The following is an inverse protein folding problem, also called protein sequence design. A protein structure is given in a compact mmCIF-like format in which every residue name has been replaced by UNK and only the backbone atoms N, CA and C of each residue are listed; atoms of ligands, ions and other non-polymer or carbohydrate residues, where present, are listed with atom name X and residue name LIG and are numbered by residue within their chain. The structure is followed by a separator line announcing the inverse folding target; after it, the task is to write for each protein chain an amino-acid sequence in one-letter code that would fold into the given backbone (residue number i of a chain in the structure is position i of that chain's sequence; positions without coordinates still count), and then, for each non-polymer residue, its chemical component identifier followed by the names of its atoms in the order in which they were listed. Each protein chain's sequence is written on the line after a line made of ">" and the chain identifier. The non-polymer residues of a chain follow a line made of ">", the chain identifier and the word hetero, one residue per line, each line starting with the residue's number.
data_IF_141748742315
#
_entry.id   IF_141748742315
#
_cell.length_a   1.000
_cell.length_b   1.000
_cell.length_c   1.000
_cell.angle_alpha   90.00
_cell.angle_beta   90.00
_cell.angle_gamma   90.00
#
_symmetry.space_group_name_H-M   'P 1'
#
loop_
_entity.id
_entity.type
_entity.pdbx_description
1 polymer ?
#
# COMPACT_ATOMS: atom_id res chain seq x y z
N UNK A 1 -56.29 -11.34 -19.62
CA UNK A 1 -54.87 -11.54 -18.58
C UNK A 1 -53.77 -11.22 -18.97
N UNK A 2 -52.88 -10.04 -19.00
CA UNK A 2 -51.81 -9.86 -19.72
C UNK A 2 -51.21 -10.10 -18.49
N UNK A 3 -50.21 -11.35 -19.38
CA UNK A 3 -48.67 -11.42 -18.34
C UNK A 3 -47.48 -10.72 -18.63
N UNK A 4 -47.02 -9.92 -17.83
CA UNK A 4 -46.15 -9.00 -17.71
C UNK A 4 -44.46 -9.75 -17.28
N UNK A 5 -44.54 -9.92 -18.20
CA UNK A 5 -42.84 -10.64 -18.44
C UNK A 5 -41.97 -9.41 -17.77
N UNK A 6 -41.41 -9.95 -16.65
CA UNK A 6 -40.42 -9.32 -15.72
C UNK A 6 -39.14 -10.17 -16.71
N UNK A 7 -38.48 -8.81 -17.24
CA UNK A 7 -37.17 -9.30 -18.05
C UNK A 7 -36.20 -9.09 -16.48
N UNK A 8 -35.00 -9.95 -16.64
CA UNK A 8 -34.37 -10.02 -15.47
C UNK A 8 -33.32 -8.90 -15.44
N UNK A 9 -32.99 -7.72 -14.23
CA UNK A 9 -32.27 -7.43 -14.49
C UNK A 9 -30.59 -7.27 -14.98
N UNK A 10 -30.30 -6.96 -15.89
CA UNK A 10 -28.92 -7.02 -16.29
C UNK A 10 -27.89 -6.74 -15.34
N UNK A 11 -27.77 -8.21 -14.70
CA UNK A 11 -26.43 -8.31 -13.99
C UNK A 11 -25.58 -7.36 -14.16
N UNK A 12 -24.66 -6.20 -13.51
CA UNK A 12 -23.56 -5.69 -13.82
C UNK A 12 -22.47 -6.10 -14.02
N UNK A 13 -22.48 -6.91 -14.98
CA UNK A 13 -20.58 -7.84 -15.02
C UNK A 13 -19.84 -6.86 -13.91
N UNK A 14 -19.39 -7.81 -13.04
CA UNK A 14 -18.85 -6.89 -11.76
C UNK A 14 -17.47 -7.08 -12.90
N UNK A 15 -16.15 -6.24 -12.76
CA UNK A 15 -14.63 -6.00 -13.04
C UNK A 15 -13.90 -7.50 -12.85
N UNK A 16 -13.31 -7.94 -13.64
CA UNK A 16 -12.21 -8.85 -13.18
C UNK A 16 -11.87 -9.13 -11.89
N UNK A 17 -11.32 -10.07 -11.02
CA UNK A 17 -10.75 -9.41 -9.73
C UNK A 17 -8.76 -9.34 -10.23
N UNK A 18 -8.14 -8.15 -9.44
CA UNK A 18 -6.71 -8.72 -9.56
C UNK A 18 -5.76 -9.86 -9.45
N UNK A 19 -5.60 -10.56 -9.26
CA UNK A 19 -5.07 -12.27 -9.06
C UNK A 19 -3.55 -11.76 -8.68
N UNK A 20 -3.15 -12.18 -7.49
CA UNK A 20 -1.79 -11.98 -7.24
C UNK A 20 -1.68 -13.73 -6.32
N UNK A 21 0.01 -14.07 -6.66
CA UNK A 21 0.31 -14.78 -5.66
C UNK A 21 2.30 -15.20 -6.04
N UNK A 22 2.28 -15.73 -4.33
CA UNK A 22 3.33 -16.25 -3.78
C UNK A 22 3.16 -17.79 -4.50
N UNK A 23 3.03 -18.43 -3.38
CA UNK A 23 2.86 -19.56 -3.21
C UNK A 23 1.42 -19.53 -2.55
N UNK A 24 0.61 -19.28 -2.16
CA UNK A 24 -0.99 -18.84 -2.32
C UNK A 24 -1.22 -18.03 -2.81
N UNK A 25 -2.66 -18.04 -3.59
CA UNK A 25 -2.80 -17.22 -4.46
C UNK A 25 -3.91 -16.15 -3.14
N UNK A 26 -3.44 -15.20 -3.89
CA UNK A 26 -4.54 -13.91 -3.74
C UNK A 26 -5.11 -12.92 -4.75
N UNK A 27 -7.09 -12.78 -4.56
CA UNK A 27 -7.28 -12.17 -5.01
C UNK A 27 -7.97 -11.12 -4.41
N UNK A 28 -7.92 -9.76 -5.43
CA UNK A 28 -8.57 -8.54 -4.51
C UNK A 28 -9.76 -8.13 -6.02
N UNK A 29 -10.79 -8.32 -5.35
CA UNK A 29 -12.44 -7.94 -5.77
C UNK A 29 -12.51 -7.07 -5.02
N UNK A 30 -13.77 -6.45 -5.50
CA UNK A 30 -15.11 -5.20 -4.66
C UNK A 30 -15.26 -5.80 -3.18
N UNK A 31 -14.89 -7.09 -3.13
CA UNK A 31 -15.12 -7.49 -1.47
C UNK A 31 -14.30 -7.71 -0.47
N UNK A 32 -13.12 -7.53 -1.52
CA UNK A 32 -12.21 -7.97 -0.52
C UNK A 32 -11.51 -6.55 0.11
N UNK A 33 -11.02 -7.32 1.47
CA UNK A 33 -10.72 -6.20 2.29
C UNK A 33 -9.37 -5.44 2.21
N UNK A 34 -9.16 -4.27 2.94
CA UNK A 34 -7.62 -3.15 2.31
C UNK A 34 -6.83 -4.70 2.34
N UNK A 35 -5.68 -4.51 1.48
CA UNK A 35 -4.21 -4.92 1.16
C UNK A 35 -3.06 -4.42 2.00
N UNK A 36 -2.90 -4.97 3.16
CA UNK A 36 -1.46 -4.28 3.65
C UNK A 36 -0.24 -4.94 2.80
N UNK A 37 0.71 -3.70 2.14
CA UNK A 37 2.29 -4.26 1.57
C UNK A 37 2.94 -3.87 2.37
N UNK A 38 4.00 -4.68 3.20
CA UNK A 38 4.87 -4.32 3.69
C UNK A 38 5.85 -3.73 3.31
N UNK A 39 6.25 -2.78 4.39
CA UNK A 39 7.22 -2.01 3.24
C UNK A 39 8.62 -2.01 4.12
N UNK A 40 8.88 -3.05 4.83
CA UNK A 40 10.18 -2.85 5.80
C UNK A 40 11.55 -3.72 5.09
N UNK A 41 10.89 -4.07 3.73
CA UNK A 41 11.96 -4.89 2.71
C UNK A 41 12.72 -4.19 1.96
N UNK A 42 12.76 -2.61 2.42
CA UNK A 42 12.95 -1.55 1.71
C UNK A 42 14.31 -0.48 2.17
N UNK A 43 15.96 -0.74 1.52
CA UNK A 43 16.50 0.41 1.52
C UNK A 43 16.52 1.80 1.95
N UNK A 44 15.70 1.81 0.98
CA UNK A 44 15.50 3.24 1.80
C UNK A 44 14.73 3.58 2.40
N UNK A 45 13.75 2.76 2.55
CA UNK A 45 12.71 3.39 3.93
C UNK A 45 13.38 2.77 5.14
N UNK A 46 13.84 1.90 5.47
CA UNK A 46 14.29 0.85 6.62
C UNK A 46 15.76 1.13 6.75
N UNK A 47 16.26 2.02 7.93
CA UNK A 47 17.98 1.91 8.05
C UNK A 47 18.25 0.50 8.55
N UNK A 48 17.34 -0.26 9.52
CA UNK A 48 17.89 -1.78 9.67
C UNK A 48 18.20 -2.66 8.99
N UNK A 49 17.42 -2.56 7.79
CA UNK A 49 16.89 -3.63 6.56
C UNK A 49 18.53 -3.28 5.71
N UNK A 50 18.72 -1.54 5.22
CA UNK A 50 19.44 -1.39 4.76
C UNK A 50 20.90 -1.65 5.05
N UNK A 51 21.14 -1.62 6.52
CA UNK A 51 22.29 -1.91 7.00
C UNK A 51 22.65 -3.31 7.17
N UNK A 52 21.83 -4.69 6.88
CA UNK A 52 21.76 -6.03 7.12
C UNK A 52 22.64 -6.22 5.52
N UNK A 53 21.50 -5.48 4.47
CA UNK A 53 21.93 -5.79 2.93
C UNK A 53 23.69 -5.19 2.74
N UNK A 54 23.61 -3.81 3.04
CA UNK A 54 25.15 -3.27 3.01
C UNK A 54 26.68 -4.00 3.44
N UNK A 55 25.97 -5.16 4.39
CA UNK A 55 27.14 -5.65 5.22
C UNK A 55 26.45 -7.14 4.24
N UNK A 56 26.12 -7.57 3.53
CA UNK A 56 26.23 -8.61 3.40
C UNK A 56 25.61 -9.49 3.96
N UNK A 57 24.48 -9.22 5.27
CA UNK A 57 23.79 -10.19 6.13
C UNK A 57 22.49 -10.62 5.70
N UNK A 58 22.45 -11.09 4.59
CA UNK A 58 21.28 -11.65 3.22
C UNK A 58 20.09 -12.48 4.34
N UNK A 59 20.99 -13.25 5.12
CA UNK A 59 20.25 -14.05 6.15
C UNK A 59 19.51 -13.98 6.98
N UNK A 60 20.18 -12.93 7.69
CA UNK A 60 19.51 -12.17 9.21
C UNK A 60 18.27 -11.22 8.27
N UNK A 61 18.44 -10.34 7.32
CA UNK A 61 17.42 -9.88 6.46
C UNK A 61 16.36 -10.57 6.31
N UNK A 62 16.01 -11.88 5.73
CA UNK A 62 15.26 -12.58 5.66
C UNK A 62 14.28 -12.80 7.22
N UNK A 63 14.63 -12.54 8.44
CA UNK A 63 13.81 -12.17 9.27
C UNK A 63 12.99 -11.30 9.29
N UNK A 64 13.16 -9.82 8.83
CA UNK A 64 12.68 -8.55 8.59
C UNK A 64 11.38 -8.84 7.52
N UNK A 65 11.52 -9.88 6.34
CA UNK A 65 10.36 -10.07 5.55
C UNK A 65 9.37 -10.96 5.90
N UNK A 66 10.08 -12.14 7.23
CA UNK A 66 9.39 -12.64 7.66
C UNK A 66 7.60 -12.40 8.89
N UNK A 67 9.36 -11.33 9.87
CA UNK A 67 8.35 -10.36 10.23
C UNK A 67 7.10 -10.00 9.71
N UNK A 68 7.05 -9.31 8.58
CA UNK A 68 6.03 -8.51 8.16
C UNK A 68 4.89 -9.42 7.94
N UNK A 69 5.34 -10.47 6.92
CA UNK A 69 4.23 -11.53 7.19
C UNK A 69 3.52 -12.11 8.36
N UNK A 70 4.42 -12.30 8.71
CA UNK A 70 3.65 -12.54 10.34
C UNK A 70 3.06 -11.76 11.27
N UNK A 71 2.96 -10.55 10.80
CA UNK A 71 2.38 -9.22 10.97
C UNK A 71 1.28 -8.52 10.17
N UNK A 72 0.81 -9.42 9.17
CA UNK A 72 -0.64 -9.97 8.41
C UNK A 72 -0.18 -8.80 7.02
N UNK A 73 1.02 -8.82 6.67
CA UNK A 73 1.66 -8.41 5.23
C UNK A 73 1.03 -9.33 3.94
N UNK A 74 -0.02 -9.05 3.17
CA UNK A 74 -0.56 -9.55 1.97
C UNK A 74 0.33 -9.91 0.92
N UNK A 75 1.50 -8.64 0.74
CA UNK A 75 2.27 -8.73 -0.03
C UNK A 75 3.86 -8.19 0.65
N UNK A 76 4.78 -8.45 -0.13
CA UNK A 76 6.04 -7.55 0.61
C UNK A 76 6.44 -6.57 -0.53
N UNK A 77 6.55 -5.63 0.14
CA UNK A 77 7.82 -4.59 -1.18
C UNK A 77 9.34 -5.11 -0.84
N UNK A 78 9.69 -5.10 -2.27
CA UNK A 78 11.20 -5.43 -1.71
C UNK A 78 11.99 -4.30 -2.94
N UNK A 79 12.87 -3.37 -1.94
CA UNK A 79 13.51 -2.43 -3.32
C UNK A 79 15.29 -2.53 -2.44
N UNK A 80 15.78 -2.67 -3.39
CA UNK A 80 17.39 -2.79 -3.37
C UNK A 80 18.09 -1.23 -3.52
N UNK A 81 17.64 -0.62 -3.78
CA UNK A 81 17.94 0.71 -4.67
C UNK A 81 18.52 1.37 -3.94
N UNK A 82 19.91 1.50 -3.73
CA UNK A 82 21.06 2.00 -2.97
C UNK A 82 22.34 2.20 -3.44
N UNK A 83 23.10 3.53 -3.49
CA UNK A 83 24.30 3.99 -4.09
C UNK A 83 25.53 3.32 -4.07
N UNK A 84 25.49 2.11 -2.95
CA UNK A 84 26.55 1.59 -2.82
C UNK A 84 26.67 0.41 -2.73
N UNK A 85 25.34 0.07 -3.46
CA UNK A 85 25.03 -0.96 -3.60
C UNK A 85 24.87 -1.38 -5.17
N UNK A 86 25.49 -2.77 -5.36
CA UNK A 86 25.07 -3.54 -6.89
C UNK A 86 23.06 -3.88 -6.43
N UNK A 87 22.62 -3.05 -6.79
CA UNK A 87 21.13 -3.19 -6.69
C UNK A 87 20.54 -4.31 -7.50
N UNK A 88 21.15 -4.49 -8.51
CA UNK A 88 20.79 -6.28 -9.65
C UNK A 88 21.21 -7.40 -8.49
N UNK A 89 22.13 -7.11 -8.07
CA UNK A 89 22.66 -8.81 -7.78
C UNK A 89 21.98 -8.36 -6.43
N UNK A 90 21.83 -7.65 -5.64
CA UNK A 90 20.97 -7.47 -4.34
C UNK A 90 19.67 -8.16 -4.45
N UNK A 91 18.73 -7.56 -5.26
CA UNK A 91 17.60 -8.05 -5.41
C UNK A 91 17.73 -9.35 -6.49
N UNK A 92 18.26 -9.82 -6.76
CA UNK A 92 18.58 -11.64 -7.62
C UNK A 92 18.48 -12.35 -5.97
N UNK A 93 19.52 -11.90 -5.80
CA UNK A 93 20.26 -12.19 -4.28
C UNK A 93 19.26 -12.75 -2.96
N UNK A 94 18.45 -11.80 -2.82
CA UNK A 94 17.34 -11.76 -1.61
C UNK A 94 16.34 -12.35 -2.00
N UNK A 95 15.85 -12.25 -3.58
CA UNK A 95 14.90 -13.02 -3.75
C UNK A 95 14.51 -14.43 -4.11
N UNK A 96 16.04 -14.58 -4.20
CA UNK A 96 16.24 -16.34 -4.20
C UNK A 96 16.33 -16.94 -2.55
N UNK A 97 16.43 -16.25 -2.05
CA UNK A 97 16.55 -16.32 -0.38
C UNK A 97 14.96 -16.46 -0.37
N UNK A 98 14.20 -15.72 -0.25
CA UNK A 98 12.83 -15.39 -0.16
C UNK A 98 12.13 -17.10 -0.81
N UNK A 99 12.49 -17.32 -2.09
CA UNK A 99 11.87 -18.43 -2.37
C UNK A 99 12.01 -19.56 -1.70
N UNK A 100 13.39 -19.75 -1.44
CA UNK A 100 13.64 -20.93 -0.42
C UNK A 100 13.00 -20.99 1.44
N UNK A 101 11.88 -19.97 1.70
CA UNK A 101 11.25 -19.75 2.57
C UNK A 101 9.92 -19.72 2.68
N UNK A 102 9.18 -20.75 2.49
CA UNK A 102 8.06 -21.46 2.43
C UNK A 102 7.22 -20.08 3.12
N UNK A 103 7.45 -19.69 4.56
CA UNK A 103 6.52 -18.98 5.61
C UNK A 103 6.45 -17.39 4.96
N UNK A 104 7.57 -16.98 4.36
CA UNK A 104 7.39 -15.75 3.59
C UNK A 104 7.20 -15.84 1.71
N UNK A 105 7.91 -16.55 1.33
CA UNK A 105 7.22 -17.01 -0.31
C UNK A 105 5.86 -17.40 -0.27
N UNK A 106 4.99 -17.43 0.42
CA UNK A 106 3.76 -17.65 0.47
C UNK A 106 2.48 -16.51 -0.17
N UNK A 107 3.18 -15.74 0.24
CA UNK A 107 2.85 -14.05 -0.17
C UNK A 107 3.41 -13.58 -1.20
N UNK A 108 2.63 -13.08 -2.35
CA UNK A 108 3.02 -11.73 -3.57
C UNK A 108 4.40 -10.84 -3.00
N UNK A 109 5.17 -11.08 -4.55
CA UNK A 109 6.27 -9.62 -3.95
C UNK A 109 6.15 -8.57 -4.83
N UNK A 110 5.82 -7.68 -4.10
CA UNK A 110 6.25 -6.29 -4.88
C UNK A 110 7.84 -6.10 -5.28
N UNK A 111 7.98 -5.83 -6.47
CA UNK A 111 9.74 -5.51 -6.85
C UNK A 111 9.42 -4.23 -7.09
N UNK A 112 10.23 -3.55 -6.33
CA UNK A 112 10.76 -2.04 -6.13
C UNK A 112 12.02 -1.54 -6.54
N UNK A 113 11.92 -0.40 -7.74
CA UNK A 113 13.22 0.11 -8.16
C UNK A 113 12.77 1.27 -9.15
N UNK A 114 13.65 1.94 -9.10
CA UNK A 114 13.89 3.16 -9.57
C UNK A 114 14.13 2.85 -11.40
N UNK A 115 14.90 1.02 -11.46
CA UNK A 115 15.90 1.16 -12.61
C UNK A 115 14.95 -0.19 -13.16
N UNK A 116 14.92 -0.37 -14.36
CA UNK A 116 14.25 -1.15 -14.96
C UNK A 116 15.33 -2.31 -14.92
N UNK A 117 16.06 -2.32 -15.27
CA UNK A 117 17.27 -3.50 -15.08
C UNK A 117 16.84 -4.31 -13.85
N UNK A 118 17.52 -3.38 -12.57
CA UNK A 118 16.97 -4.13 -11.62
C UNK A 118 15.21 -4.92 -11.52
N UNK A 119 14.08 -4.42 -11.88
CA UNK A 119 13.03 -4.62 -12.20
C UNK A 119 12.64 -6.27 -12.59
N UNK A 120 13.27 -5.94 -13.93
CA UNK A 120 13.54 -7.34 -15.03
C UNK A 120 13.87 -8.37 -14.39
N UNK A 121 15.70 -8.39 -14.01
CA UNK A 121 15.88 -9.23 -12.77
C UNK A 121 15.42 -9.98 -11.86
N UNK A 122 14.36 -9.03 -10.89
CA UNK A 122 13.46 -9.32 -10.05
C UNK A 122 12.49 -10.15 -10.71
N UNK A 123 11.76 -9.83 -11.78
CA UNK A 123 10.67 -10.58 -12.35
C UNK A 123 11.11 -12.15 -12.73
N UNK A 124 12.38 -12.11 -13.41
CA UNK A 124 13.00 -13.36 -13.47
C UNK A 124 13.32 -14.28 -12.28
N UNK A 125 13.41 -14.04 -11.07
CA UNK A 125 13.32 -14.92 -9.95
C UNK A 125 12.05 -14.67 -8.90
N UNK A 126 11.07 -13.90 -9.52
CA UNK A 126 9.70 -14.44 -8.83
C UNK A 126 8.90 -15.40 -9.16
N UNK A 127 8.51 -16.45 -7.90
CA UNK A 127 7.43 -17.43 -8.23
C UNK A 127 6.27 -17.04 -8.21
N UNK A 128 5.07 -17.27 -9.65
CA UNK A 128 3.45 -16.60 -9.67
C UNK A 128 3.56 -15.43 -9.71
N UNK A 129 2.31 -14.55 -9.52
CA UNK A 129 1.93 -13.10 -9.87
C UNK A 129 2.77 -12.15 -9.31
N UNK A 130 3.67 -11.56 -9.54
CA UNK A 130 4.17 -10.17 -8.09
C UNK A 130 3.57 -9.28 -9.25
N UNK A 131 3.56 -7.92 -7.95
CA UNK A 131 3.83 -6.45 -8.70
C UNK A 131 5.16 -5.80 -9.10
N UNK A 132 5.10 -4.73 -10.17
CA UNK A 132 6.51 -4.24 -10.47
C UNK A 132 5.75 -2.52 -10.00
N UNK A 133 6.89 -2.03 -9.18
CA UNK A 133 6.67 -0.42 -8.21
C UNK A 133 7.95 -0.22 -9.30
N UNK A 134 7.44 0.85 -9.53
CA UNK A 134 6.77 1.52 -10.73
C UNK A 134 6.97 1.68 -11.90
N UNK A 135 6.42 1.95 -12.98
CA UNK A 135 6.42 2.69 -14.35
C UNK A 135 5.18 3.91 -13.95
N UNK A 136 5.64 4.93 -14.93
CA UNK A 136 5.30 6.41 -15.48
C UNK A 136 5.39 6.57 -16.70
N UNK A 137 4.98 8.01 -16.73
CA UNK A 137 5.15 8.88 -18.01
C UNK A 137 5.72 9.47 -17.82
N UNK A 138 7.26 10.24 -16.52
CA UNK A 138 8.10 10.52 -16.39
C UNK A 138 8.90 10.65 -17.55
N UNK A 139 9.41 9.72 -18.27
CA UNK A 139 10.48 9.54 -19.38
C UNK A 139 9.56 9.54 -20.69
N UNK A 140 8.11 9.88 -20.94
CA UNK A 140 7.81 9.84 -21.92
C UNK A 140 6.78 8.60 -22.10
N UNK A 141 5.67 8.95 -23.55
CA UNK A 141 4.84 7.78 -23.67
C UNK A 141 5.51 6.69 -24.16
N UNK A 142 6.74 6.73 -25.02
CA UNK A 142 7.12 5.31 -25.85
C UNK A 142 8.15 4.11 -24.06
N UNK A 143 8.93 5.28 -23.85
CA UNK A 143 9.60 4.02 -22.53
C UNK A 143 8.41 3.48 -21.51
N UNK A 144 7.38 4.57 -21.30
CA UNK A 144 6.14 3.71 -20.65
C UNK A 144 5.63 2.68 -21.18
N UNK A 145 5.29 2.66 -22.29
CA UNK A 145 4.62 1.49 -23.08
C UNK A 145 5.37 0.52 -23.24
N UNK A 146 6.93 0.36 -23.42
CA UNK A 146 7.56 -0.67 -23.47
C UNK A 146 7.89 -1.06 -22.43
N UNK A 147 7.91 -0.88 -21.01
CA UNK A 147 8.08 -1.34 -19.65
C UNK A 147 6.61 -1.54 -19.69
N UNK A 148 5.93 -1.37 -20.20
CA UNK A 148 4.39 -2.11 -19.54
C UNK A 148 4.13 -3.38 -20.54
N UNK A 149 4.68 -3.10 -21.56
CA UNK A 149 4.09 -4.86 -22.43
C UNK A 149 5.24 -5.32 -22.01
N UNK A 150 6.39 -5.03 -21.43
CA UNK A 150 7.59 -6.06 -20.48
C UNK A 150 6.77 -6.76 -19.66
N UNK A 151 5.97 -6.00 -18.54
CA UNK A 151 5.88 -6.28 -17.13
C UNK A 151 4.50 -7.07 -17.74
N UNK A 152 3.51 -7.16 -18.78
CA UNK A 152 2.49 -7.73 -19.64
C UNK A 152 3.25 -8.96 -19.88
N UNK A 153 4.35 -9.60 -20.71
CA UNK A 153 4.86 -10.64 -20.52
C UNK A 153 5.17 -11.56 -19.64
N UNK A 154 6.14 -10.69 -18.82
CA UNK A 154 6.51 -11.58 -17.35
C UNK A 154 4.73 -11.62 -16.69
N UNK A 155 3.72 -11.09 -16.71
CA UNK A 155 2.51 -11.58 -16.57
C UNK A 155 2.07 -10.87 -14.78
N UNK A 156 2.73 -9.88 -14.93
CA UNK A 156 2.97 -9.11 -13.44
C UNK A 156 2.25 -7.94 -13.32
N UNK A 157 1.41 -7.57 -12.07
CA UNK A 157 0.65 -6.23 -12.09
C UNK A 157 1.70 -5.13 -11.83
N UNK A 158 0.95 -4.16 -12.35
CA UNK A 158 1.41 -2.77 -12.27
C UNK A 158 1.13 -1.51 -11.23
N UNK A 159 2.38 -0.80 -10.75
CA UNK A 159 2.00 0.82 -9.79
C UNK A 159 2.20 1.48 -11.08
N UNK A 160 1.34 1.84 -11.38
CA UNK A 160 1.29 3.14 -12.27
C UNK A 160 1.18 4.65 -11.30
N UNK A 161 2.17 5.43 -11.04
CA UNK A 161 2.45 6.63 -10.44
C UNK A 161 1.79 8.00 -11.32
N UNK A 162 1.04 8.35 -10.86
CA UNK A 162 0.92 9.52 -11.32
C UNK A 162 1.82 11.20 -11.71
N UNK A 163 2.85 10.34 -12.22
CA UNK A 163 3.70 11.40 -13.08
C UNK A 163 3.94 11.16 -14.37
N UNK A 164 4.44 12.62 -14.84
CA UNK A 164 4.30 12.43 -16.18
C UNK A 164 5.70 13.70 -16.81
N UNK A 165 5.81 13.25 -17.75
CA UNK A 165 7.09 14.78 -18.36
C UNK A 165 7.34 16.44 -17.84
N UNK A 166 5.90 16.44 -16.95
CA UNK A 166 5.67 17.67 -16.13
C UNK A 166 6.25 17.99 -15.07
N UNK A 167 6.40 16.68 -14.56
CA UNK A 167 6.75 16.05 -12.93
C UNK A 167 5.86 14.70 -11.92
N UNK A 168 5.26 14.96 -11.07
CA UNK A 168 4.81 14.10 -10.00
C UNK A 168 3.16 15.21 -10.13
N UNK A 169 2.12 14.08 -9.86
CA UNK A 169 1.34 15.13 -10.03
C UNK A 169 0.69 15.05 -8.04
N UNK A 170 0.73 16.72 -7.80
CA UNK A 170 0.43 17.36 -6.26
C UNK A 170 -1.34 17.53 -6.25
N UNK A 171 -1.73 18.16 -7.23
CA UNK A 171 -3.44 18.78 -6.83
C UNK A 171 -4.07 17.85 -7.34
N UNK A 172 -5.30 17.57 -7.20
CA UNK A 172 -6.16 16.70 -7.42
C UNK A 172 -6.41 16.25 -9.18
N UNK A 173 -6.85 17.65 -9.92
CA UNK A 173 -6.83 17.90 -11.56
C UNK A 173 -5.21 17.12 -12.02
N UNK A 174 -4.18 17.11 -11.52
CA UNK A 174 -3.29 16.59 -11.99
C UNK A 174 -3.23 15.08 -12.30
N UNK A 175 -3.30 15.01 -10.52
CA UNK A 175 -3.92 13.43 -10.23
C UNK A 175 -4.76 12.31 -10.95
N UNK A 176 -5.90 12.82 -11.90
CA UNK A 176 -6.59 12.91 -12.44
C UNK A 176 -6.44 12.61 -13.72
N UNK A 177 -5.68 13.40 -14.15
CA UNK A 177 -5.62 13.63 -15.58
C UNK A 177 -4.78 12.74 -16.03
N UNK A 178 -3.25 12.62 -15.23
CA UNK A 178 -2.25 11.83 -15.52
C UNK A 178 -2.85 10.18 -15.37
N UNK A 179 -3.48 9.91 -14.24
CA UNK A 179 -3.92 8.33 -14.26
C UNK A 179 -4.94 8.14 -15.12
N UNK A 180 -6.29 8.80 -15.99
CA UNK A 180 -6.72 8.67 -17.00
C UNK A 180 -5.74 8.74 -18.45
N UNK A 181 -4.70 9.45 -18.56
CA UNK A 181 -4.26 9.41 -19.53
C UNK A 181 -2.80 7.99 -19.86
N UNK A 182 -2.73 7.60 -18.26
CA UNK A 182 -2.28 6.31 -18.11
C UNK A 182 -3.03 5.44 -18.84
N UNK A 183 -4.35 5.49 -17.91
CA UNK A 183 -5.08 4.72 -18.57
C UNK A 183 -5.52 3.81 -19.80
N UNK A 184 -6.32 4.98 -20.45
CA UNK A 184 -5.85 4.62 -22.13
C UNK A 184 -5.13 3.89 -22.75
N UNK A 185 -3.97 4.59 -22.31
CA UNK A 185 -2.63 4.27 -23.01
C UNK A 185 -2.50 2.79 -22.75
N UNK A 186 -2.48 2.36 -21.64
CA UNK A 186 -2.36 0.88 -20.70
C UNK A 186 -3.07 0.14 -21.52
N UNK A 187 -4.32 0.05 -21.87
CA UNK A 187 -6.16 -0.63 -21.90
C UNK A 187 -5.69 -0.47 -23.20
N UNK A 188 -5.95 1.02 -24.40
CA UNK A 188 -6.37 0.79 -25.85
C UNK A 188 -4.67 0.93 -26.35
N UNK A 189 -3.63 0.76 -25.92
CA UNK A 189 -2.77 1.07 -26.79
C UNK A 189 -1.86 -0.43 -26.78
N UNK A 190 -1.69 -0.67 -25.67
CA UNK A 190 -0.73 -1.67 -25.03
C UNK A 190 -1.71 -2.82 -24.80
N UNK A 191 -2.57 -2.79 -24.82
CA UNK A 191 -3.75 -3.69 -23.98
C UNK A 191 -3.52 -4.71 -22.59
N UNK A 192 -2.82 -3.95 -21.87
CA UNK A 192 -2.62 -4.25 -20.25
C UNK A 192 -4.29 -4.50 -19.75
N UNK A 193 -4.16 -5.61 -18.67
CA UNK A 193 -5.80 -5.72 -18.39
C UNK A 193 -5.67 -5.05 -17.05
N UNK A 194 -7.22 -4.20 -16.98
CA UNK A 194 -7.44 -3.17 -16.59
C UNK A 194 -6.95 -3.59 -15.33
N UNK A 195 -7.47 -4.87 -14.69
CA UNK A 195 -7.23 -5.28 -13.04
C UNK A 195 -6.14 -5.20 -12.88
N UNK A 196 -5.03 -5.33 -13.67
CA UNK A 196 -3.70 -5.57 -13.19
C UNK A 196 -2.75 -3.72 -13.25
N UNK A 197 -3.66 -2.92 -13.23
CA UNK A 197 -3.82 -1.65 -13.02
C UNK A 197 -4.01 -1.15 -11.64
N UNK A 198 -2.28 -0.74 -11.00
CA UNK A 198 -2.78 -0.15 -9.77
C UNK A 198 -2.29 1.37 -9.60
N UNK A 199 -2.92 2.00 -9.73
CA UNK A 199 -2.78 3.86 -9.47
C UNK A 199 -1.74 4.00 -8.09
N UNK A 200 -0.95 4.62 -7.72
CA UNK A 200 -0.57 5.48 -7.07
C UNK A 200 -0.68 6.98 -7.55
N UNK A 201 -1.50 7.79 -7.21
CA UNK A 201 -2.01 8.94 -7.22
C UNK A 201 -1.22 10.00 -6.25
N UNK A 202 0.17 9.48 -5.87
CA UNK A 202 0.82 10.04 -5.40
C UNK A 202 0.52 10.72 -3.42
N UNK A 203 1.19 10.25 -2.56
CA UNK A 203 0.55 10.57 -1.01
C UNK A 203 1.86 11.37 -0.84
N UNK A 204 1.21 12.51 -0.61
CA UNK A 204 2.25 13.54 0.19
C UNK A 204 2.25 13.80 1.59
N UNK A 205 3.36 14.88 2.22
CA UNK A 205 3.41 15.12 3.98
C UNK A 205 2.22 16.44 4.04
N UNK A 206 1.26 15.91 5.07
CA UNK A 206 0.61 16.96 5.65
C UNK A 206 1.24 18.02 7.09
N UNK A 207 0.70 18.74 6.84
CA UNK A 207 0.77 19.53 8.42
C UNK A 207 2.48 19.99 8.26
N UNK A 208 2.91 20.69 6.87
CA UNK A 208 4.25 20.92 7.02
C UNK A 208 4.72 22.22 7.02
N UNK A 209 3.64 23.25 7.47
CA UNK A 209 3.82 24.73 7.45
C UNK A 209 3.66 25.42 5.91
N UNK A 210 3.19 24.45 4.87
CA UNK A 210 2.64 25.28 3.92
C UNK A 210 1.56 25.56 3.01
N UNK A 211 1.05 26.31 3.24
CA UNK A 211 -0.63 26.68 2.39
C UNK A 211 -0.83 25.73 1.40
N UNK A 212 0.18 25.71 0.52
CA UNK A 212 -0.55 24.62 -0.61
C UNK A 212 -0.37 23.09 -0.29
N UNK A 213 0.43 22.56 0.65
CA UNK A 213 0.64 21.71 0.81
C UNK A 213 -0.80 21.13 1.40
N UNK A 214 -1.98 21.73 2.46
CA UNK A 214 -2.79 21.87 3.25
C UNK A 214 -3.61 21.07 2.41
N UNK A 215 -4.31 20.80 1.05
CA UNK A 215 -4.97 20.10 0.55
C UNK A 215 -4.49 18.81 -0.07
N UNK A 216 -3.25 18.01 0.16
CA UNK A 216 -2.14 16.76 -0.04
C UNK A 216 -3.56 16.01 -0.04
N UNK A 217 -3.66 15.25 1.23
CA UNK A 217 -4.16 14.05 1.53
C UNK A 217 -5.94 14.37 1.08
N UNK A 218 -6.86 15.55 1.50
CA UNK A 218 -8.03 15.36 0.36
C UNK A 218 -7.58 15.57 -1.04
N UNK A 219 -7.12 15.49 -1.43
CA UNK A 219 -6.55 15.29 -2.95
C UNK A 219 -6.57 14.01 -3.29
N UNK A 220 -5.74 13.36 -2.74
CA UNK A 220 -5.90 11.85 -3.13
C UNK A 220 -6.52 11.57 -2.61
N UNK A 221 -7.48 11.50 -1.45
CA UNK A 221 -9.05 10.63 -0.92
C UNK A 221 -9.84 10.85 -2.45
N UNK A 222 -9.65 12.19 -3.11
CA UNK A 222 -10.88 12.07 -3.95
C UNK A 222 -10.48 11.64 -5.36
N UNK A 223 -9.15 11.54 -5.44
CA UNK A 223 -8.54 11.08 -6.91
C UNK A 223 -8.58 9.59 -6.56
N UNK A 224 -9.17 8.94 -5.44
CA UNK A 224 -9.01 7.89 -5.53
C UNK A 224 -10.78 7.38 -5.57
N UNK A 225 -11.33 8.08 -5.47
CA UNK A 225 -13.08 8.11 -5.36
C UNK A 225 -13.24 8.08 -7.15
N UNK A 226 -12.74 8.52 -7.70
CA UNK A 226 -12.71 9.55 -8.98
C UNK A 226 -11.72 8.24 -10.02
N UNK A 227 -10.71 7.83 -9.60
CA UNK A 227 -10.45 6.50 -10.55
C UNK A 227 -11.23 5.09 -10.37
N UNK A 228 -11.68 5.33 -9.43
CA UNK A 228 -12.81 4.07 -8.50
C UNK A 228 -13.79 4.43 -9.58
N UNK A 229 -14.83 5.22 -9.70
CA UNK A 229 -15.37 5.61 -10.93
C UNK A 229 -15.44 5.21 -12.37
N UNK A 230 -14.20 6.11 -12.07
CA UNK A 230 -14.00 6.31 -13.83
C UNK A 230 -13.01 5.30 -14.70
N UNK A 231 -12.28 4.53 -13.70
CA UNK A 231 -11.06 3.67 -14.59
C UNK A 231 -11.61 2.15 -14.10
N UNK A 232 -12.45 1.79 -14.72
CA UNK A 232 -13.03 0.18 -14.30
C UNK A 232 -12.18 -0.36 -14.18
N UNK A 233 -12.03 -1.66 -13.32
CA UNK A 233 -11.24 -2.74 -12.62
C UNK A 233 -9.94 -2.41 -12.28
N UNK A 234 -9.22 -1.21 -12.38
CA UNK A 234 -7.99 -0.46 -11.82
C UNK A 234 -8.27 -0.55 -10.44
N UNK A 235 -7.18 -0.77 -9.58
CA UNK A 235 -6.70 -0.60 -8.54
C UNK A 235 -5.98 0.47 -7.60
N UNK A 236 -6.27 0.77 -6.36
CA UNK A 236 -5.29 1.98 -5.74
C UNK A 236 -4.60 2.05 -4.84
N UNK A 237 -3.32 2.29 -4.94
CA UNK A 237 -2.27 2.37 -3.81
C UNK A 237 -1.64 3.32 -3.71
N UNK A 238 -0.89 3.55 -2.38
CA UNK A 238 0.11 4.38 -2.15
C UNK A 238 1.17 4.37 -0.96
N UNK A 239 2.39 4.53 -0.84
CA UNK A 239 2.91 4.76 0.08
C UNK A 239 2.68 5.82 1.75
N UNK A 240 1.66 4.87 2.32
CA UNK A 240 1.19 5.73 3.20
C UNK A 240 2.01 5.96 4.58
N UNK A 241 3.24 5.84 4.78
CA UNK A 241 4.26 6.68 5.66
C UNK A 241 4.60 8.14 4.88
N UNK A 242 4.53 8.74 3.85
CA UNK A 242 4.71 9.53 3.07
C UNK A 242 3.54 10.97 3.66
N UNK A 243 2.23 10.62 4.17
CA UNK A 243 1.81 11.39 4.56
C UNK A 243 1.67 12.02 5.97
N UNK A 244 2.70 11.34 6.37
CA UNK A 244 3.36 11.49 8.22
C UNK A 244 4.63 12.05 8.42
N UNK A 245 5.23 12.43 7.18
CA UNK A 245 6.65 12.54 7.27
C UNK A 245 7.15 13.91 7.69
N UNK A 246 6.61 14.95 7.90
CA UNK A 246 6.47 16.01 9.05
C UNK A 246 6.16 15.74 10.25
N UNK A 247 6.22 14.82 10.58
CA UNK A 247 6.08 14.76 11.83
C UNK A 247 7.41 13.05 12.32
N UNK A 248 8.31 12.81 11.47
CA UNK A 248 9.56 11.80 11.58
C UNK A 248 10.02 12.17 12.79
N UNK A 249 9.58 10.71 13.81
CA UNK A 249 10.62 10.91 15.16
C UNK A 249 9.19 11.26 16.39
N UNK A 250 7.94 11.31 15.80
CA UNK A 250 6.89 10.56 16.73
C UNK A 250 6.27 9.86 16.32
N UNK A 251 6.43 8.82 16.33
CA UNK A 251 5.60 7.51 16.58
C UNK A 251 4.48 7.93 17.10
N UNK A 252 4.12 7.96 17.83
CA UNK A 252 2.21 8.54 18.09
C UNK A 252 1.37 8.85 17.07
N UNK A 253 2.12 10.20 16.92
CA UNK A 253 1.47 11.31 16.07
C UNK A 253 1.26 10.75 14.55
N UNK A 254 2.22 10.54 13.69
CA UNK A 254 2.24 9.21 12.62
C UNK A 254 1.54 8.27 12.32
N UNK A 255 1.44 7.37 13.58
CA UNK A 255 0.75 6.27 13.79
C UNK A 255 -0.82 6.95 13.47
N UNK A 256 -1.23 7.87 14.67
CA UNK A 256 -2.76 8.48 14.11
C UNK A 256 -2.91 9.16 12.68
N UNK A 257 -1.90 9.87 12.60
CA UNK A 257 -2.28 10.36 11.32
C UNK A 257 -2.40 9.17 10.12
N UNK A 258 -1.33 8.26 9.83
CA UNK A 258 -2.48 6.84 9.10
C UNK A 258 -3.69 6.15 9.36
N UNK A 259 -3.58 6.03 10.83
CA UNK A 259 -4.74 5.50 11.09
C UNK A 259 -6.02 6.11 10.31
N UNK A 260 -6.01 7.67 10.90
CA UNK A 260 -6.89 8.09 9.87
C UNK A 260 -7.26 8.74 8.62
N UNK A 261 -6.15 9.04 8.06
CA UNK A 261 -5.69 8.64 6.78
C UNK A 261 -6.43 7.61 5.96
N UNK A 262 -5.70 6.55 6.08
CA UNK A 262 -6.49 5.18 5.80
C UNK A 262 -7.66 4.92 5.87
N UNK A 263 -8.51 5.10 7.33
CA UNK A 263 -9.40 5.19 7.55
C UNK A 263 -11.09 5.90 6.11
N UNK A 264 -10.28 7.05 5.67
CA UNK A 264 -10.91 7.94 5.06
C UNK A 264 -10.48 7.78 3.25
N UNK A 265 -9.13 6.87 3.15
CA UNK A 265 -8.46 6.16 2.21
C UNK A 265 -9.71 5.16 1.42
N UNK A 266 -9.70 4.16 2.21
CA UNK A 266 -10.49 3.20 1.96
C UNK A 266 -11.78 3.02 1.81
N UNK A 267 -12.55 4.14 2.54
CA UNK A 267 -14.07 4.51 2.23
C UNK A 267 -14.10 4.87 0.68
N UNK A 268 -13.02 5.75 1.08
CA UNK A 268 -13.68 6.02 -1.05
C UNK A 268 -12.82 5.37 -1.99
N UNK A 269 -12.04 3.84 -1.39
CA UNK A 269 -12.33 3.07 -2.41
C UNK A 269 -10.47 2.22 -2.63
N UNK A 270 -9.78 2.88 -2.21
CA UNK A 270 -8.28 2.94 -1.77
C UNK A 270 -8.41 0.86 -1.38
N UNK A 271 -7.48 0.52 -2.53
CA UNK A 271 -7.54 -1.35 -2.21
C UNK A 271 -6.53 -1.49 -1.28
N UNK A 272 -5.24 -1.02 -1.37
CA UNK A 272 -3.77 -1.51 -1.01
C UNK A 272 -3.17 -0.71 -0.33
N UNK A 273 -2.40 -0.47 0.51
CA UNK A 273 -1.37 0.33 0.90
C UNK A 273 0.18 0.27 1.15
N UNK A 274 1.27 0.78 0.91
CA UNK A 274 2.89 0.40 1.21
C UNK A 274 2.61 1.12 2.80
N UNK A 275 2.51 -0.11 4.07
CA UNK A 275 2.02 0.36 5.01
C UNK A 275 3.55 -0.30 6.22
N UNK A 276 4.11 0.07 7.08
CA UNK A 276 4.16 -0.70 7.96
C UNK A 276 3.37 -0.98 8.91
N UNK A 277 3.04 -2.52 9.14
CA UNK A 277 1.31 -3.16 9.47
C UNK A 277 1.41 -2.70 11.28
N UNK A 278 2.88 -2.68 11.65
CA UNK A 278 2.68 -2.80 13.65
C UNK A 278 2.59 -0.89 13.51
N UNK A 279 1.92 -0.07 12.31
CA UNK A 279 1.55 1.37 12.81
C UNK A 279 0.53 1.52 12.09
N UNK A 280 -0.05 1.17 12.28
CA UNK A 280 -2.04 0.59 12.09
C UNK A 280 -2.57 0.71 12.85
N UNK A 281 -2.86 1.41 13.67
CA UNK A 281 -4.12 1.88 14.63
C UNK A 281 -5.29 1.25 14.23
N UNK A 282 -6.67 1.20 15.20
CA UNK A 282 -7.84 0.91 14.68
C UNK A 282 -8.36 2.41 14.95
N UNK A 283 -9.26 3.06 14.04
CA UNK A 283 -10.10 4.60 14.09
C UNK A 283 -10.62 4.82 16.01
N UNK A 284 -11.33 3.67 16.02
CA UNK A 284 -12.13 3.93 17.00
C UNK A 284 -11.08 4.05 18.64
N UNK A 285 -10.09 3.44 18.55
CA UNK A 285 -9.47 3.58 19.30
C UNK A 285 -8.58 4.66 19.30
N UNK A 286 -8.42 5.59 18.80
CA UNK A 286 -7.46 6.47 18.49
C UNK A 286 -8.10 8.15 19.88
N UNK A 287 -7.54 8.40 20.54
CA UNK A 287 -7.65 9.24 21.74
C UNK A 287 -8.60 10.63 20.96
N UNK A 288 -9.79 10.70 21.67
CA UNK A 288 -10.66 11.48 21.07
C UNK A 288 -9.86 12.98 20.51
N UNK A 289 -8.85 13.51 21.23
CA UNK A 289 -8.57 15.18 21.20
C UNK A 289 -7.54 14.90 19.76
N UNK A 290 -6.57 14.05 20.07
CA UNK A 290 -5.42 13.62 18.82
C UNK A 290 -6.59 13.22 17.79
N UNK A 291 -7.40 12.32 17.59
CA UNK A 291 -8.17 12.20 16.09
C UNK A 291 -8.60 13.06 15.64
N UNK A 292 -9.27 14.01 16.79
CA UNK A 292 -9.66 15.83 16.05
C UNK A 292 -8.91 16.58 15.32
N UNK A 293 -7.64 16.26 15.99
CA UNK A 293 -6.73 17.25 15.19
C UNK A 293 -6.02 16.40 14.16
N UNK A 294 -6.25 15.45 13.99
CA UNK A 294 -5.22 14.54 12.88
C UNK A 294 -6.39 14.61 11.66
N UNK A 295 -7.81 14.61 12.13
CA UNK A 295 -8.92 14.56 11.21
C UNK A 295 -8.65 15.88 10.27
N UNK A 296 -8.60 16.96 11.03
CA UNK A 296 -8.88 18.87 10.63
C UNK A 296 -7.10 18.50 9.96
N UNK A 297 -6.14 17.80 9.92
CA UNK A 297 -5.13 17.76 9.49
C UNK A 297 -5.54 17.28 8.03
N UNK A 298 -5.95 15.89 8.07
CA UNK A 298 -5.96 15.04 6.60
C UNK A 298 -6.95 15.53 5.92
N UNK A 299 -8.31 16.36 6.68
CA UNK A 299 -9.66 16.55 6.02
C UNK A 299 -9.27 18.03 5.68
N UNK A 300 -8.63 18.77 6.25
CA UNK A 300 -8.19 20.63 5.67
C UNK A 300 -9.38 21.07 6.02
N UNK A 301 -9.82 21.12 7.03
CA UNK A 301 -11.26 21.35 7.90
C UNK A 301 -11.28 22.94 8.51
N UNK A 302 -9.94 23.51 8.69
CA UNK A 302 -9.34 24.47 9.41
C UNK A 302 -8.05 24.75 8.75
N UNK A 303 -7.59 26.28 8.85
CA UNK A 303 -6.41 26.35 8.31
C UNK A 303 -4.77 26.81 9.65
N UNK A 304 -6.17 25.85 10.68
CA UNK A 304 -4.47 26.08 11.70
C UNK A 304 -4.60 24.98 12.09
N UNK A 305 -5.12 23.88 11.51
CA UNK A 305 -5.04 22.40 11.91
C UNK A 305 -3.84 21.81 11.61
N UNK A 306 -2.78 22.46 11.19
CA UNK A 306 -1.40 22.11 11.54
C UNK A 306 -0.80 22.17 12.70
N UNK A 307 -0.72 24.12 12.72
CA UNK A 307 -0.14 24.20 14.35
C UNK A 307 -0.84 24.00 15.45
N UNK A 308 -2.44 23.43 16.16
CA UNK A 308 -3.19 22.65 16.26
C UNK A 308 -2.95 21.02 16.58
N UNK A 309 -2.05 20.51 15.51
CA UNK A 309 -1.24 19.28 16.08
C UNK A 309 -0.27 19.11 16.45
N UNK A 310 1.00 20.44 16.02
CA UNK A 310 1.73 20.42 16.25
C UNK A 310 2.18 20.80 18.03
N UNK A 311 0.90 21.47 18.50
CA UNK A 311 0.82 21.85 19.91
C UNK A 311 0.63 20.92 20.69
N UNK A 312 -0.43 19.40 20.26
CA UNK A 312 -0.24 18.18 21.00
C UNK A 312 0.86 17.35 20.93
N UNK A 313 1.35 17.28 19.78
CA UNK A 313 2.36 15.93 19.15
C UNK A 313 3.59 15.98 20.04
N UNK A 314 4.17 16.73 21.20
CA UNK A 314 4.95 16.61 21.86
C UNK A 314 4.49 16.34 23.13
N UNK A 315 3.22 16.74 23.59
CA UNK A 315 2.18 15.18 25.21
C UNK A 315 2.21 14.31 24.34
N UNK A 316 1.84 14.01 22.96
CA UNK A 316 1.68 12.50 22.70
C UNK A 316 3.32 12.02 23.09
N UNK A 317 3.88 12.84 22.08
CA UNK A 317 5.39 11.42 22.42
C UNK A 317 5.58 11.33 23.80
N UNK A 318 5.63 11.51 24.98
CA UNK A 318 5.72 11.43 26.14
C UNK A 318 5.01 10.89 26.99
N UNK A 319 3.73 10.48 26.06
CA UNK A 319 2.82 8.99 26.76
C UNK A 319 3.46 7.82 26.12
N UNK A 320 4.55 7.02 26.27
CA UNK A 320 4.89 6.23 25.71
C UNK A 320 4.13 4.92 26.31
N UNK A 321 3.61 4.48 25.58
CA UNK A 321 2.96 3.27 24.97
C UNK A 321 3.83 2.18 26.31
N UNK A 322 2.83 1.64 26.88
CA UNK A 322 2.82 0.74 28.07
C UNK A 322 2.56 -0.74 27.09
N UNK A 323 3.48 -1.07 26.40
CA UNK A 323 3.43 -2.17 25.96
C UNK A 323 2.86 -3.92 26.43
N UNK A 324 2.93 -3.55 27.81
CA UNK A 324 2.93 -4.35 28.86
C UNK A 324 1.19 -4.91 28.64
N UNK A 325 0.42 -4.14 28.17
CA UNK A 325 -0.93 -4.24 28.22
C UNK A 325 -1.33 -4.93 26.55
N UNK A 326 -0.43 -4.86 25.43
CA UNK A 326 -0.54 -5.38 24.43
C UNK A 326 -0.10 -7.13 24.50
N UNK A 327 0.34 -7.61 25.28
CA UNK A 327 0.90 -8.94 25.33
C UNK A 327 0.43 -9.52 26.54
N UNK A 328 -0.40 -9.02 27.57
CA UNK A 328 -1.37 -9.97 28.71
C UNK A 328 -2.18 -11.00 27.90
N UNK A 329 -2.80 -10.69 27.14
CA UNK A 329 -3.31 -12.21 26.74
C UNK A 329 -2.04 -13.04 26.08
N UNK A 330 -0.83 -12.76 26.03
CA UNK A 330 -0.05 -14.17 26.06
C UNK A 330 0.23 -14.87 27.14
N UNK A 331 0.44 -13.99 28.48
CA UNK A 331 0.15 -14.35 29.60
C UNK A 331 -1.18 -15.66 30.35
N UNK A 332 -2.36 -15.69 29.38
CA UNK A 332 -3.71 -16.44 29.84
C UNK A 332 -3.53 -17.41 29.33
N UNK A 333 -3.94 -18.05 29.73
CA UNK A 333 -3.68 -19.77 29.17
C UNK A 333 -4.65 -19.95 28.40
N UNK A 334 -4.59 -20.62 26.93
CA UNK A 334 -4.72 -20.65 25.94
C UNK A 334 -6.88 -21.11 26.20
N UNK A 335 -6.66 -22.18 27.07
CA UNK A 335 -8.30 -22.53 27.52
C UNK A 335 -9.33 -21.47 27.89
N UNK A 336 -8.89 -20.10 28.11
CA UNK A 336 -10.11 -18.84 28.02
C UNK A 336 -10.66 -18.18 26.85
N UNK A 337 -9.62 -18.64 25.59
CA UNK A 337 -10.22 -18.17 24.63
C UNK A 337 -10.86 -19.26 23.59
N UNK A 338 -11.46 -19.89 23.79
CA UNK A 338 -12.38 -20.76 23.61
C UNK A 338 -13.63 -20.95 23.70
N UNK A 339 -14.78 -20.24 23.19
CA UNK A 339 -15.59 -19.93 23.32
C UNK A 339 -15.88 -21.24 22.63
N UNK A 340 -17.20 -21.90 23.56
CA UNK A 340 -17.82 -23.02 23.60
C UNK A 340 -18.23 -23.10 21.86
N UNK A 341 -17.85 -23.71 20.84
CA UNK A 341 -18.39 -24.24 19.74
C UNK A 341 -20.08 -23.86 19.69
N UNK A 342 -20.62 -23.37 19.01
CA UNK A 342 -22.07 -23.71 18.24
C UNK A 342 -22.36 -25.20 18.51
N UNK A 343 -21.96 -25.64 18.52
CA UNK A 343 -21.68 -27.41 18.32
C UNK A 343 -21.73 -28.16 19.26
N UNK A 344 -21.42 -27.02 20.53
CA UNK A 344 -21.13 -27.85 21.90
C UNK A 344 -21.95 -27.58 22.60
N UNK A 345 -23.03 -27.01 22.39
CA UNK A 345 -24.22 -26.92 23.05
C UNK A 345 -25.55 -27.53 22.71
N UNK A 346 -25.15 -28.74 21.82
CA UNK A 346 -26.17 -30.03 21.81
C UNK A 346 -26.13 -31.14 22.46
N UNK A 347 -24.98 -31.16 23.52
CA UNK A 347 -24.47 -32.42 23.90
C UNK A 347 -25.43 -32.47 25.65
N UNK A 348 -26.23 -31.79 26.09
CA UNK A 348 -26.91 -31.63 27.79
C UNK A 348 -28.07 -32.06 27.58
#
# INVERSE_FOLDING_TARGET
>A
MSETVVLPSSSAVQPPALRLSGLEPVAIDAGTLFVNIGERTNVTGSKAFARMILNGQFEDALAVARQQVENGAQVIDVNMDEAMLDSKAAMVKFLNLIASEPDIAKVPVMIDSSKWDVIEAGLQCVQGKGIVNSISMKEGVEPFKHHARLIRRYGAAAVVMAFDESGQADTYARKIEICERAYRILVDEVGFPPEDIIFDPNIFAVATGIEEHNNYAVDFIESVRWIKSHLPGAKVSGGVSNVSFSFRGNDPVREAIHTVFLYHAIQAGMDMGIVNAGMVGVYDDLEPVLRERVEDVVLNRRPDAGERLVEIAETAKSGAKDDSKKLEWRGTPCLLYTSPSPRDATLS
#
